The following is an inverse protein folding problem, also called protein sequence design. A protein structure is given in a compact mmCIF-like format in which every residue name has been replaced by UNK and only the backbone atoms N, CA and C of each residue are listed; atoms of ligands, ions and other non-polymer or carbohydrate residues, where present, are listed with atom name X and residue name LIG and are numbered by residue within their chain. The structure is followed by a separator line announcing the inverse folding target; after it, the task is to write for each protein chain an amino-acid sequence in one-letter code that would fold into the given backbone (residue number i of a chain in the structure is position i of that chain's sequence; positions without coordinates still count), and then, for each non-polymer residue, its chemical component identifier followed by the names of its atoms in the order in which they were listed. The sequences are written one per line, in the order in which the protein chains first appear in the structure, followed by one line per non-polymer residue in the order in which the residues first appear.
data_IF_263439219005
#
_entry.id   IF_263439219005
#
_cell.length_a   1.000
_cell.length_b   1.000
_cell.length_c   1.000
_cell.angle_alpha   90.00
_cell.angle_beta   90.00
_cell.angle_gamma   90.00
#
_symmetry.space_group_name_H-M   'P 1'
#
loop_
_entity.id
_entity.type
_entity.pdbx_description
1 polymer ?
#
# COMPACT_ATOMS: atom_id res chain seq x y z
N UNK A 1 0.12 16.12 76.99
CA UNK A 1 1.10 16.65 75.36
C UNK A 1 1.41 18.07 75.39
N UNK A 2 2.67 19.02 75.45
CA UNK A 2 2.97 20.18 75.19
C UNK A 2 2.65 20.98 74.26
N UNK A 3 2.41 22.18 73.64
CA UNK A 3 1.84 23.02 72.55
C UNK A 3 3.36 22.78 71.72
N UNK A 4 4.38 22.44 72.18
CA UNK A 4 5.72 22.20 71.47
C UNK A 4 5.79 20.93 70.48
N UNK A 5 5.11 19.43 71.58
CA UNK A 5 5.09 18.31 70.89
C UNK A 5 4.04 18.61 69.41
N UNK A 6 2.77 19.44 69.72
CA UNK A 6 1.99 19.55 68.81
C UNK A 6 2.62 20.06 67.38
N UNK A 7 3.25 21.04 67.75
CA UNK A 7 4.25 21.81 66.48
C UNK A 7 5.09 20.62 65.53
N UNK A 8 6.08 19.89 66.43
CA UNK A 8 6.71 18.79 65.68
C UNK A 8 6.18 17.86 65.04
N UNK A 9 4.68 17.57 65.90
CA UNK A 9 4.15 16.32 65.07
C UNK A 9 3.24 16.89 63.44
N UNK A 10 3.23 18.01 63.55
CA UNK A 10 2.49 18.80 62.33
C UNK A 10 3.67 18.53 61.48
N UNK A 11 4.91 19.45 61.64
CA UNK A 11 5.84 19.49 60.75
C UNK A 11 6.29 17.83 60.13
N UNK A 12 5.91 16.93 60.90
CA UNK A 12 6.48 16.05 60.45
C UNK A 12 5.56 15.48 59.55
N UNK A 13 4.20 15.39 59.30
CA UNK A 13 3.01 15.12 59.00
C UNK A 13 3.56 15.65 57.28
N UNK A 14 3.00 17.24 57.68
CA UNK A 14 3.74 17.42 56.21
C UNK A 14 4.96 16.64 55.20
N UNK A 15 5.70 16.39 55.60
CA UNK A 15 6.78 16.01 54.87
C UNK A 15 6.67 14.62 54.20
N UNK A 16 5.58 14.25 54.36
CA UNK A 16 5.11 12.68 54.48
C UNK A 16 4.02 12.84 53.08
N UNK A 17 3.63 13.86 53.06
CA UNK A 17 2.37 13.95 52.18
C UNK A 17 3.13 14.24 51.15
N UNK A 18 4.45 14.65 50.75
CA UNK A 18 5.43 15.25 49.63
C UNK A 18 5.79 14.02 49.14
N UNK A 19 5.81 12.78 49.52
CA UNK A 19 6.33 11.62 48.75
C UNK A 19 5.07 11.12 47.99
N UNK A 20 3.90 11.59 47.51
CA UNK A 20 3.17 11.44 46.57
C UNK A 20 4.18 10.60 45.26
N UNK A 21 3.82 9.40 44.73
CA UNK A 21 4.27 8.66 44.04
C UNK A 21 4.56 9.41 42.63
N UNK A 22 5.56 9.62 41.89
CA UNK A 22 5.74 10.05 40.34
C UNK A 22 5.59 8.77 40.56
N UNK A 23 3.87 8.00 39.79
CA UNK A 23 4.16 7.12 39.06
C UNK A 23 4.49 7.25 37.60
N UNK A 24 5.34 7.04 37.43
CA UNK A 24 5.81 6.57 36.19
C UNK A 24 5.12 5.49 35.74
N UNK A 25 4.57 5.95 34.53
CA UNK A 25 3.51 4.59 34.20
C UNK A 25 4.82 3.36 33.32
N UNK A 26 4.90 2.74 34.21
CA UNK A 26 5.39 1.54 33.57
C UNK A 26 4.60 0.17 32.29
N UNK A 27 4.58 1.01 31.34
CA UNK A 27 4.15 0.57 30.15
C UNK A 27 4.66 -1.35 30.17
N UNK A 28 3.37 -1.98 29.90
CA UNK A 28 3.91 -3.28 29.62
C UNK A 28 4.85 -4.03 28.56
N UNK A 29 5.68 -4.87 28.97
CA UNK A 29 6.82 -5.51 27.66
C UNK A 29 5.73 -6.11 26.61
N UNK A 30 5.75 -5.21 25.20
CA UNK A 30 5.36 -5.36 23.96
C UNK A 30 3.95 -4.63 23.93
N UNK A 31 3.78 -3.36 25.15
CA UNK A 31 3.08 -2.17 24.90
C UNK A 31 3.72 -1.80 23.47
N UNK A 32 2.74 -0.85 22.18
CA UNK A 32 2.98 0.23 21.68
C UNK A 32 2.73 1.36 21.75
N UNK A 33 3.52 2.14 21.68
CA UNK A 33 2.76 3.80 21.82
C UNK A 33 3.29 4.68 20.72
N UNK A 34 2.57 5.25 20.00
CA UNK A 34 2.69 6.38 19.26
C UNK A 34 3.01 7.46 19.40
N UNK A 35 4.77 7.91 18.64
CA UNK A 35 5.27 8.96 19.55
C UNK A 35 5.13 10.36 18.51
N UNK A 36 5.03 10.06 17.64
CA UNK A 36 4.78 11.40 16.23
C UNK A 36 4.09 10.85 15.37
N UNK A 37 3.09 11.15 14.30
CA UNK A 37 2.53 10.85 13.55
C UNK A 37 1.54 12.03 13.07
N UNK A 38 0.76 11.90 12.09
CA UNK A 38 -0.30 13.37 11.80
C UNK A 38 -1.84 11.91 12.31
N UNK A 39 -2.39 12.67 12.37
CA UNK A 39 -4.15 12.09 12.25
C UNK A 39 -4.16 11.21 10.56
N UNK A 40 -4.13 9.81 11.11
CA UNK A 40 -4.56 9.01 9.83
C UNK A 40 -5.55 9.49 9.07
N UNK A 41 -5.34 9.65 7.77
CA UNK A 41 -5.75 9.73 6.78
C UNK A 41 -6.74 8.26 6.53
N UNK A 42 -7.76 8.76 6.34
CA UNK A 42 -8.91 8.25 5.73
C UNK A 42 -8.92 7.27 4.36
N UNK A 43 -7.56 7.54 3.42
CA UNK A 43 -7.38 7.07 2.40
C UNK A 43 -6.70 5.64 2.49
N UNK A 44 -5.97 6.06 4.07
CA UNK A 44 -5.06 4.44 4.63
C UNK A 44 -6.20 3.16 4.34
N UNK A 45 -7.43 3.38 4.60
CA UNK A 45 -8.51 2.40 4.80
C UNK A 45 -9.71 2.95 3.46
N UNK A 46 -9.65 3.81 2.62
CA UNK A 46 -11.04 3.69 1.70
C UNK A 46 -10.14 4.35 0.59
N UNK A 47 -8.61 3.69 -0.04
CA UNK A 47 -7.82 3.83 -1.42
C UNK A 47 -9.02 4.71 -2.12
N UNK A 48 -9.89 4.06 -2.06
CA UNK A 48 -10.77 4.54 -3.47
C UNK A 48 -11.59 5.95 -3.26
N UNK A 49 -11.63 6.75 -2.50
CA UNK A 49 -12.21 7.98 -1.80
C UNK A 49 -11.19 8.52 -3.15
N UNK A 50 -9.83 8.62 -3.25
CA UNK A 50 -9.18 9.14 -4.31
C UNK A 50 -8.64 8.96 -5.62
N UNK A 51 -9.81 7.60 -6.49
CA UNK A 51 -9.67 7.69 -7.30
C UNK A 51 -10.25 8.74 -8.03
N UNK A 52 -9.87 8.86 -9.54
CA UNK A 52 -9.93 10.19 -10.45
C UNK A 52 -10.37 9.53 -11.93
N UNK A 53 -10.83 10.10 -12.68
CA UNK A 53 -11.75 9.54 -13.74
C UNK A 53 -10.66 9.34 -14.59
N UNK A 54 -9.33 9.50 -14.18
CA UNK A 54 -7.98 8.90 -14.89
C UNK A 54 -6.82 8.02 -14.22
N UNK A 55 -7.23 8.17 -13.23
CA UNK A 55 -6.31 7.06 -11.76
C UNK A 55 -6.85 6.97 -11.07
N UNK A 56 -6.65 5.68 -10.78
CA UNK A 56 -6.63 4.69 -9.35
C UNK A 56 -6.28 4.81 -8.45
N UNK A 57 -6.38 4.78 -7.17
CA UNK A 57 -5.63 4.92 -6.29
C UNK A 57 -5.21 3.78 -5.35
N UNK A 58 -4.38 3.40 -4.98
CA UNK A 58 -3.57 2.13 -4.48
C UNK A 58 -2.74 2.45 -3.06
N UNK A 59 -2.52 1.64 -2.12
CA UNK A 59 -2.08 1.95 -0.85
C UNK A 59 -1.48 1.02 -0.36
N UNK A 60 0.00 1.31 -0.10
CA UNK A 60 1.08 0.43 0.30
C UNK A 60 1.69 0.73 1.75
N UNK A 61 1.49 -0.27 2.54
CA UNK A 61 2.14 -0.15 4.09
C UNK A 61 3.26 -0.93 4.13
N UNK A 62 4.55 -0.12 5.19
CA UNK A 62 5.37 -0.97 5.30
C UNK A 62 5.29 -2.15 6.41
N UNK A 63 6.51 -3.09 6.48
CA UNK A 63 6.79 -3.43 7.93
C UNK A 63 7.21 -2.45 9.14
N UNK A 64 7.43 -2.71 10.39
CA UNK A 64 8.28 -2.14 11.38
C UNK A 64 9.28 -1.90 11.13
N UNK A 65 10.07 -0.86 10.66
CA UNK A 65 11.76 -0.67 10.21
C UNK A 65 11.98 0.47 11.01
N UNK A 66 13.22 -0.12 11.01
CA UNK A 66 14.09 0.98 11.98
C UNK A 66 14.44 2.51 11.28
N UNK A 67 14.35 2.36 9.98
CA UNK A 67 14.46 3.66 9.51
C UNK A 67 13.27 3.88 8.87
N UNK A 68 12.73 5.84 8.64
CA UNK A 68 12.03 6.10 7.79
C UNK A 68 12.23 6.22 6.61
N UNK A 69 13.34 6.02 6.07
CA UNK A 69 13.54 5.50 4.74
C UNK A 69 13.36 4.28 3.95
N UNK A 70 13.74 3.29 4.84
CA UNK A 70 13.08 1.70 4.76
C UNK A 70 11.54 1.75 4.78
N UNK A 71 11.17 2.32 6.11
CA UNK A 71 9.68 1.87 5.92
C UNK A 71 8.92 2.69 4.96
N UNK A 72 9.59 3.74 4.28
CA UNK A 72 9.24 4.57 2.80
C UNK A 72 9.02 3.67 1.61
N UNK A 73 10.45 3.00 1.40
CA UNK A 73 10.92 2.13 0.32
C UNK A 73 10.04 1.15 0.36
N UNK A 74 9.75 0.18 1.69
CA UNK A 74 8.41 -0.74 1.83
C UNK A 74 7.47 -0.88 1.36
N UNK A 75 6.82 0.74 2.03
CA UNK A 75 5.19 0.96 1.78
C UNK A 75 5.22 1.09 0.25
N UNK A 76 5.93 1.56 -0.62
CA UNK A 76 6.31 1.53 -1.89
C UNK A 76 6.22 0.40 -2.81
N UNK A 77 7.19 -0.58 -2.56
CA UNK A 77 7.02 -1.66 -2.81
C UNK A 77 5.62 -2.45 -2.76
N UNK A 78 5.24 -2.46 -1.53
CA UNK A 78 3.60 -2.81 -1.24
C UNK A 78 2.67 -2.20 -2.00
N UNK A 79 2.62 -1.32 -2.10
CA UNK A 79 1.57 -0.52 -3.01
C UNK A 79 1.97 -0.73 -4.73
N UNK A 80 3.37 -1.54 -4.98
CA UNK A 80 3.76 -1.96 -6.16
C UNK A 80 3.23 -3.50 -6.49
N UNK A 81 3.49 -3.95 -5.42
CA UNK A 81 2.26 -5.39 -5.43
C UNK A 81 1.03 -5.31 -5.34
N UNK A 82 0.39 -4.59 -4.69
CA UNK A 82 -1.33 -4.20 -5.23
C UNK A 82 -1.36 -3.95 -6.16
N UNK A 83 -0.99 -2.74 -7.23
CA UNK A 83 -0.85 -2.51 -8.28
C UNK A 83 -0.65 -3.48 -9.62
N UNK A 84 0.20 -4.42 -8.95
CA UNK A 84 0.45 -5.63 -10.12
C UNK A 84 -0.34 -6.57 -9.83
N UNK A 85 -0.86 -6.39 -8.83
CA UNK A 85 -1.81 -7.85 -8.17
C UNK A 85 -3.51 -7.26 -9.26
N UNK A 86 -3.81 -6.06 -9.04
CA UNK A 86 -4.87 -5.38 -9.34
C UNK A 86 -5.04 -5.27 -11.07
N UNK A 87 -3.67 -5.42 -11.85
CA UNK A 87 -3.49 -5.65 -12.96
C UNK A 87 -4.08 -6.95 -13.87
N UNK A 88 -3.24 -8.01 -13.08
CA UNK A 88 -3.64 -8.96 -13.17
C UNK A 88 -5.00 -9.62 -13.58
N UNK A 89 -5.75 -8.80 -12.64
CA UNK A 89 -7.64 -9.25 -12.34
C UNK A 89 -7.87 -8.51 -13.72
N UNK A 90 -7.68 -6.74 -13.90
CA UNK A 90 -8.16 -5.62 -14.90
C UNK A 90 -7.72 -7.01 -16.17
N UNK A 91 -6.69 -7.22 -16.68
CA UNK A 91 -5.95 -7.98 -17.79
C UNK A 91 -6.92 -9.26 -17.87
N UNK A 92 -7.41 -10.42 -16.87
CA UNK A 92 -8.26 -10.96 -16.92
C UNK A 92 -9.25 -10.59 -17.57
N UNK A 93 -10.20 -9.56 -16.65
CA UNK A 93 -11.38 -9.37 -17.55
C UNK A 93 -11.74 -9.04 -18.69
N UNK A 94 -10.49 -7.79 -19.18
CA UNK A 94 -10.17 -7.27 -20.49
C UNK A 94 -9.79 -8.25 -21.66
N UNK A 95 -9.31 -9.33 -21.07
CA UNK A 95 -9.51 -10.08 -22.50
C UNK A 95 -10.64 -11.42 -22.38
N UNK A 96 -11.04 -11.82 -20.98
CA UNK A 96 -12.34 -12.33 -21.01
C UNK A 96 -13.42 -11.47 -21.68
N UNK A 97 -13.62 -10.11 -22.18
CA UNK A 97 -14.44 -9.56 -22.44
C UNK A 97 -14.14 -9.59 -24.03
N UNK A 98 -13.02 -9.53 -24.40
CA UNK A 98 -12.83 -9.46 -25.75
C UNK A 98 -12.36 -10.76 -26.57
N UNK A 99 -12.07 -11.73 -25.68
CA UNK A 99 -12.87 -13.17 -26.07
C UNK A 99 -14.33 -13.78 -26.19
N UNK A 100 -15.18 -12.54 -25.37
CA UNK A 100 -16.61 -13.18 -25.93
C UNK A 100 -16.93 -12.51 -26.75
N UNK A 101 -16.06 -11.57 -27.64
CA UNK A 101 -16.75 -10.66 -28.60
C UNK A 101 -16.29 -11.16 -29.71
N UNK A 102 -15.47 -11.90 -29.99
CA UNK A 102 -14.93 -12.24 -31.49
C UNK A 102 -15.07 -13.62 -31.11
N UNK A 103 -15.65 -14.38 -30.20
CA UNK A 103 -16.49 -16.07 -29.90
C UNK A 103 -15.32 -17.39 -30.02
N UNK A 104 -14.22 -16.95 -30.44
CA UNK A 104 -12.98 -18.19 -30.45
C UNK A 104 -11.76 -17.91 -30.27
N UNK A 105 -11.25 -17.57 -29.15
CA UNK A 105 -10.12 -17.14 -28.41
C UNK A 105 -9.68 -17.87 -26.95
N UNK A 106 -10.59 -18.49 -26.22
CA UNK A 106 -10.35 -18.91 -24.58
C UNK A 106 -9.08 -19.37 -23.89
N UNK A 107 -8.05 -19.83 -24.99
CA UNK A 107 -7.23 -20.44 -24.09
C UNK A 107 -5.64 -19.52 -24.40
N UNK A 108 -5.62 -19.00 -25.45
CA UNK A 108 -4.49 -18.19 -26.21
C UNK A 108 -3.77 -17.15 -25.47
N UNK A 109 -4.58 -16.33 -24.55
CA UNK A 109 -4.15 -15.60 -24.17
C UNK A 109 -4.08 -15.37 -22.14
N UNK A 110 -2.78 -16.27 -21.61
CA UNK A 110 -2.87 -16.27 -20.55
C UNK A 110 -2.90 -15.25 -19.72
N UNK A 111 -3.75 -14.55 -18.41
CA UNK A 111 -3.36 -13.51 -18.17
C UNK A 111 -1.90 -13.51 -17.02
N UNK A 112 -1.96 -14.22 -16.63
CA UNK A 112 -0.21 -14.29 -16.18
C UNK A 112 0.76 -13.55 -17.00
N UNK A 113 0.81 -13.45 -18.37
CA UNK A 113 1.56 -12.46 -19.05
C UNK A 113 1.23 -11.16 -18.95
N UNK A 114 -0.23 -10.42 -18.60
CA UNK A 114 -0.68 -9.71 -17.95
C UNK A 114 -0.07 -8.98 -16.99
N UNK A 115 0.37 -9.66 -16.01
CA UNK A 115 1.02 -9.92 -14.65
C UNK A 115 2.62 -9.53 -15.05
N UNK A 116 3.35 -10.07 -15.98
CA UNK A 116 4.65 -10.26 -16.35
C UNK A 116 4.96 -9.06 -16.45
N UNK A 117 4.02 -8.50 -17.51
CA UNK A 117 4.22 -7.53 -18.84
C UNK A 117 3.80 -6.31 -17.63
N UNK A 118 3.07 -6.09 -16.55
CA UNK A 118 2.83 -5.28 -16.00
C UNK A 118 4.25 -5.21 -14.51
N UNK A 119 4.85 -6.38 -14.16
CA UNK A 119 5.83 -6.38 -13.31
C UNK A 119 6.72 -5.69 -13.83
N UNK A 120 6.92 -6.22 -15.27
CA UNK A 120 8.31 -5.46 -16.05
C UNK A 120 7.97 -3.81 -15.82
N UNK A 121 6.87 -3.25 -16.75
CA UNK A 121 6.80 -2.02 -16.70
C UNK A 121 6.74 -1.66 -15.17
N UNK A 122 6.34 -2.02 -14.07
CA UNK A 122 6.20 -1.24 -12.85
C UNK A 122 7.41 -1.22 -12.18
N UNK A 123 8.37 -2.44 -12.74
CA UNK A 123 9.76 -2.19 -12.49
C UNK A 123 10.79 -1.26 -12.84
N UNK A 124 10.44 -1.22 -14.23
CA UNK A 124 11.16 -0.41 -15.10
C UNK A 124 10.35 1.30 -14.89
N UNK A 125 8.92 0.97 -14.61
CA UNK A 125 8.41 2.34 -13.72
C UNK A 125 8.62 2.82 -12.68
N UNK A 126 9.93 2.31 -12.16
CA UNK A 126 10.40 2.65 -10.41
C UNK A 126 10.47 4.10 -10.17
N UNK A 127 10.74 4.78 -11.53
CA UNK A 127 10.74 6.11 -11.49
C UNK A 127 9.65 6.81 -11.78
N UNK A 128 8.48 6.07 -12.46
CA UNK A 128 7.19 6.80 -12.52
C UNK A 128 6.16 6.51 -12.11
N UNK A 129 5.88 5.25 -11.21
CA UNK A 129 4.34 5.27 -10.23
C UNK A 129 5.08 6.00 -9.18
N UNK A 130 5.38 7.45 -8.82
CA UNK A 130 5.73 8.15 -7.83
C UNK A 130 5.03 7.86 -6.37
N UNK A 131 5.15 8.30 -5.10
CA UNK A 131 4.46 8.35 -4.53
C UNK A 131 3.41 9.59 -4.56
N UNK A 132 1.89 9.46 -4.30
CA UNK A 132 0.90 10.71 -4.32
C UNK A 132 1.23 11.11 -2.99
N UNK A 133 0.92 10.41 -1.70
CA UNK A 133 1.10 10.80 -0.47
C UNK A 133 1.92 9.93 0.48
N UNK A 134 2.13 10.13 1.29
CA UNK A 134 2.95 9.76 2.32
C UNK A 134 2.47 10.08 3.70
N UNK A 135 2.23 8.84 4.52
CA UNK A 135 1.54 9.34 6.37
C UNK A 135 2.92 8.74 6.93
N UNK A 136 3.38 9.13 7.80
CA UNK A 136 4.15 7.98 8.91
C UNK A 136 4.06 8.26 10.29
N UNK A 137 4.52 7.43 10.88
CA UNK A 137 4.43 6.96 12.01
C UNK A 137 5.73 6.77 12.81
N UNK A 138 6.09 7.01 13.46
CA UNK A 138 7.41 6.55 14.61
C UNK A 138 6.35 6.24 15.64
N UNK A 139 6.76 5.25 16.47
CA UNK A 139 6.00 4.50 17.19
C UNK A 139 7.51 3.68 18.20
N UNK A 140 7.49 3.76 19.66
CA UNK A 140 7.81 2.86 20.72
C UNK A 140 7.63 1.72 21.23
N UNK A 141 8.08 0.87 21.12
CA UNK A 141 7.39 -0.59 21.61
C UNK A 141 8.71 -0.67 22.93
N UNK A 142 8.27 -1.02 24.30
CA UNK A 142 8.64 -1.80 25.43
C UNK A 142 9.18 -3.05 25.20
N UNK A 143 9.80 -3.58 25.09
CA UNK A 143 10.72 -4.96 24.66
C UNK A 143 11.59 -5.16 26.58
N UNK A 144 11.89 -6.70 26.10
CA UNK A 144 12.80 -7.25 27.27
C UNK A 144 14.10 -6.39 27.47
N UNK A 145 14.48 -6.00 26.75
CA UNK A 145 15.99 -5.17 26.55
C UNK A 145 16.06 -3.95 26.84
N UNK A 146 14.79 -2.85 26.89
CA UNK A 146 14.42 -1.98 27.09
C UNK A 146 13.44 -1.48 25.92
N UNK A 147 13.32 -0.09 25.40
CA UNK A 147 12.53 0.64 24.89
C UNK A 147 13.24 0.96 23.22
N UNK A 148 12.63 0.11 22.35
CA UNK A 148 12.67 0.58 20.97
C UNK A 148 11.95 1.06 20.25
N UNK A 149 12.62 1.75 18.70
CA UNK A 149 11.72 2.51 18.01
C UNK A 149 11.83 2.10 16.94
N UNK A 150 10.82 2.50 15.87
CA UNK A 150 10.14 1.56 14.59
C UNK A 150 9.37 3.01 13.53
N UNK A 151 9.56 2.64 12.57
CA UNK A 151 8.65 3.67 11.38
C UNK A 151 7.68 2.52 10.85
N UNK A 152 6.44 3.47 10.92
CA UNK A 152 5.62 2.29 10.08
C UNK A 152 5.16 3.75 9.01
N UNK A 153 5.16 3.27 7.73
CA UNK A 153 4.91 4.77 6.45
C UNK A 153 3.54 3.54 5.76
N UNK A 154 2.50 5.01 5.25
CA UNK A 154 1.78 4.61 4.32
C UNK A 154 1.82 4.82 2.84
N UNK A 155 1.57 4.92 1.94
CA UNK A 155 1.74 5.60 0.91
C UNK A 155 0.52 5.56 0.08
N UNK A 156 -0.10 6.65 -0.51
CA UNK A 156 -0.65 6.54 -1.73
C UNK A 156 -0.22 6.69 -2.95
N UNK A 157 -1.08 6.03 -3.71
CA UNK A 157 -0.07 6.19 -5.55
C UNK A 157 -1.26 5.72 -6.13
N UNK A 158 -1.46 6.83 -7.35
CA UNK A 158 -2.16 7.16 -8.64
C UNK A 158 -1.91 6.43 -9.41
N UNK A 159 -2.47 5.42 -9.76
CA UNK A 159 -1.65 4.68 -11.36
C UNK A 159 -3.10 5.20 -12.53
N UNK A 160 -2.07 5.86 -13.19
CA UNK A 160 -2.75 6.05 -14.06
C UNK A 160 -3.50 5.05 -15.15
N UNK A 161 -5.32 4.85 -15.62
CA UNK A 161 -5.86 4.22 -16.41
C UNK A 161 -5.23 4.30 -17.43
N UNK A 162 -4.53 5.14 -18.61
CA UNK A 162 -4.16 5.37 -19.62
C UNK A 162 -2.74 4.42 -19.40
N UNK A 163 -2.32 4.27 -18.93
CA UNK A 163 -0.76 3.51 -18.08
C UNK A 163 -1.49 1.71 -18.16
N UNK A 164 -2.23 1.85 -17.44
CA UNK A 164 -3.06 0.20 -17.06
C UNK A 164 -3.62 -0.30 -18.67
N UNK A 165 -4.67 0.34 -19.22
CA UNK A 165 -5.01 0.05 -20.73
C UNK A 165 -3.67 -0.14 -21.77
N UNK A 166 -2.41 0.81 -21.31
CA UNK A 166 -0.93 0.41 -22.37
C UNK A 166 -0.69 -0.86 -22.01
N UNK A 167 -0.51 -1.17 -20.37
CA UNK A 167 0.00 -2.33 -20.01
C UNK A 167 -0.53 -3.87 -20.63
N UNK A 168 -1.68 -3.69 -20.55
CA UNK A 168 -2.72 -5.37 -21.23
C UNK A 168 -2.36 -5.12 -22.70
N UNK A 169 -2.53 -4.06 -23.44
CA UNK A 169 -2.67 -3.63 -24.77
C UNK A 169 -1.00 -4.75 -25.02
N UNK A 170 -0.10 -4.05 -24.56
CA UNK A 170 1.46 -4.52 -24.67
C UNK A 170 1.24 -6.26 -24.48
N UNK A 171 0.81 -6.56 -23.52
CA UNK A 171 0.98 -8.25 -22.91
C UNK A 171 -0.10 -8.67 -23.78
N UNK A 172 -1.03 -8.63 -24.27
CA UNK A 172 -1.69 -9.11 -25.42
C UNK A 172 -1.06 -9.26 -26.65
N UNK A 173 -0.31 -7.88 -27.21
CA UNK A 173 0.60 -7.99 -28.45
C UNK A 173 1.66 -9.55 -28.28
N UNK A 174 2.14 -9.02 -27.28
CA UNK A 174 3.55 -9.96 -26.65
C UNK A 174 2.69 -11.01 -26.74
N UNK A 175 1.47 -11.64 -26.25
CA UNK A 175 0.57 -13.16 -26.65
C UNK A 175 0.66 -13.34 -27.80
N UNK A 176 0.49 -12.52 -28.73
CA UNK A 176 0.52 -12.69 -29.98
C UNK A 176 1.71 -12.99 -31.13
N UNK A 177 2.33 -12.45 -30.27
CA UNK A 177 3.43 -13.08 -31.50
C UNK A 177 3.86 -14.06 -31.10
N UNK A 178 3.54 -14.80 -30.08
CA UNK A 178 4.53 -16.02 -29.41
C UNK A 178 3.16 -17.14 -30.00
N UNK A 179 2.25 -16.46 -30.84
CA UNK A 179 1.30 -17.77 -31.16
C UNK A 179 1.52 -18.03 -32.89
N UNK A 180 1.75 -19.16 -33.26
CA UNK A 180 2.38 -19.96 -34.41
C UNK A 180 1.61 -20.19 -35.41
N UNK A 181 -0.05 -20.53 -34.40
CA UNK A 181 -1.37 -20.74 -36.03
C UNK A 181 -1.89 -19.39 -36.17
N UNK A 182 -1.84 -19.06 -37.41
CA UNK A 182 -2.76 -17.85 -37.99
C UNK A 182 -3.75 -17.22 -38.27
N UNK A 183 -4.62 -18.69 -38.02
CA UNK A 183 -6.06 -17.88 -37.70
C UNK A 183 -6.58 -17.40 -35.44
N UNK A 184 -5.19 -18.00 -35.03
CA UNK A 184 -5.24 -17.61 -34.18
C UNK A 184 -5.05 -16.30 -33.92
N UNK A 185 -3.61 -15.75 -34.64
CA UNK A 185 -3.01 -14.63 -34.50
C UNK A 185 -3.71 -13.41 -35.28
N UNK A 186 -5.32 -14.15 -36.19
CA UNK A 186 -5.83 -13.13 -37.11
C UNK A 186 -7.19 -12.91 -36.21
N UNK A 187 -7.52 -13.55 -34.68
CA UNK A 187 -8.33 -13.62 -33.90
C UNK A 187 -7.74 -12.46 -32.57
N UNK A 188 -6.24 -12.90 -32.25
CA UNK A 188 -6.08 -11.81 -31.69
C UNK A 188 -5.89 -10.59 -32.50
N UNK A 189 -5.45 -10.09 -33.32
CA UNK A 189 -5.36 -8.52 -34.06
C UNK A 189 -7.18 -8.11 -33.79
N UNK A 190 -7.98 -8.90 -34.27
CA UNK A 190 -9.86 -8.45 -34.29
C UNK A 190 -9.71 -8.17 -32.57
N UNK A 191 -9.01 -9.02 -31.43
CA UNK A 191 -9.27 -8.39 -30.55
C UNK A 191 -8.84 -7.35 -29.84
N UNK A 192 -7.51 -7.68 -30.60
CA UNK A 192 -7.20 -6.01 -29.94
C UNK A 192 -7.30 -4.73 -30.51
N UNK A 193 -8.33 -5.05 -31.47
CA UNK A 193 -8.73 -3.82 -32.51
C UNK A 193 -10.47 -3.71 -31.41
N UNK A 194 -10.78 -4.82 -31.24
CA UNK A 194 -12.41 -4.37 -30.50
C UNK A 194 -11.85 -3.70 -29.19
N UNK A 195 -10.33 -4.34 -28.66
CA UNK A 195 -10.33 -3.70 -27.25
C UNK A 195 -10.13 -1.81 -27.75
N UNK A 196 -9.43 -1.65 -28.34
CA UNK A 196 -9.41 0.06 -28.89
C UNK A 196 -10.13 0.62 -29.17
N UNK A 197 -11.44 -0.33 -29.83
CA UNK A 197 -12.99 0.57 -30.17
C UNK A 197 -13.89 0.58 -28.96
N UNK A 198 -13.43 -0.01 -28.01
CA UNK A 198 -14.57 -0.56 -26.71
C UNK A 198 -13.98 1.02 -25.62
N UNK A 199 -12.90 2.13 -25.93
CA UNK A 199 -12.13 3.16 -25.23
C UNK A 199 -12.41 2.92 -23.86
N UNK A 200 -11.78 2.29 -23.05
CA UNK A 200 -11.34 1.76 -22.10
C UNK A 200 -11.12 2.81 -20.83
N UNK A 201 -12.36 3.33 -20.57
CA UNK A 201 -11.73 4.98 -19.71
C UNK A 201 -12.27 4.42 -18.28
N UNK A 202 -12.69 3.10 -18.24
CA UNK A 202 -13.09 2.55 -16.68
C UNK A 202 -12.36 0.94 -16.92
N UNK A 203 -10.97 1.27 -15.77
CA UNK A 203 -10.73 0.68 -15.15
C UNK A 203 -11.44 0.69 -13.78
#
# INVERSE_FOLDING_TARGET
MSTRQKRYFAISLIFFVLSGCASTKQFPIGSEVLVSGKEKPSWINRPTEKDTKKAKAFVGTSLNESMESQARAGALEDARKQIIDAMGVYGKRKINEVISSVGTVSDIINPGVVRDEATKMVSESIVKSRAHQYHIERWRRVTQSGVEYYYKAYVLVLFPNEQAAQITRDAIQTAAQNVKDEQDKRNIERALKVMEELKTNEW
#
